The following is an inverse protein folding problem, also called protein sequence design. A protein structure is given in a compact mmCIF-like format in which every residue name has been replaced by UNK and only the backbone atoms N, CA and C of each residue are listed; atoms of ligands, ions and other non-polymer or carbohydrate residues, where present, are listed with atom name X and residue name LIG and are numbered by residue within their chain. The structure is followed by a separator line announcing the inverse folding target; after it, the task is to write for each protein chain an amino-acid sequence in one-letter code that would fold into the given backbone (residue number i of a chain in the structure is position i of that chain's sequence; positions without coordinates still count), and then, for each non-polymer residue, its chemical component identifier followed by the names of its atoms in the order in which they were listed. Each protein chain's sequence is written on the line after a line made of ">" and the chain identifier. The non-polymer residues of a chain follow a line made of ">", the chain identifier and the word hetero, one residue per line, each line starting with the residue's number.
data_IF_180919423614
#
_entry.id   IF_180919423614
#
_cell.length_a   1.000
_cell.length_b   1.000
_cell.length_c   1.000
_cell.angle_alpha   90.00
_cell.angle_beta   90.00
_cell.angle_gamma   90.00
#
_symmetry.space_group_name_H-M   'P 1'
#
loop_
_entity.id
_entity.type
_entity.pdbx_description
1 polymer ?
#
# COMPACT_ATOMS: atom_id res chain seq x y z
N UNK A 1 -9.22 12.30 2.10
CA UNK A 1 -9.22 11.85 0.64
C UNK A 1 -9.77 10.12 0.56
N UNK A 2 -9.26 9.57 1.49
CA UNK A 2 -10.19 7.92 2.06
C UNK A 2 -10.51 8.17 3.18
N UNK A 3 -11.88 7.88 3.38
CA UNK A 3 -12.79 7.31 5.14
C UNK A 3 -13.32 6.10 5.04
N UNK A 4 -12.99 5.84 6.05
CA UNK A 4 -13.64 4.18 6.60
C UNK A 4 -13.94 4.42 7.79
N UNK A 5 -15.54 4.28 7.95
CA UNK A 5 -16.03 4.43 9.11
C UNK A 5 -16.81 3.03 9.44
N UNK A 6 -16.75 2.22 10.66
CA UNK A 6 -17.41 1.60 11.24
C UNK A 6 -17.38 0.37 10.14
N UNK A 7 -16.47 -0.23 10.09
CA UNK A 7 -15.90 -1.00 8.62
C UNK A 7 -15.92 -2.45 9.42
N UNK A 8 -17.02 -3.34 9.06
CA UNK A 8 -16.77 -4.62 9.74
C UNK A 8 -16.95 -5.43 8.69
N UNK A 9 -15.88 -6.53 8.90
CA UNK A 9 -15.84 -7.95 7.62
C UNK A 9 -15.15 -9.32 8.18
N UNK A 10 -16.27 -10.29 7.74
CA UNK A 10 -15.93 -11.74 8.27
C UNK A 10 -15.64 -12.63 7.00
N UNK A 11 -15.16 -13.42 7.39
CA UNK A 11 -14.68 -14.56 6.14
C UNK A 11 -15.95 -16.27 6.91
N UNK A 12 -17.13 -17.07 6.47
CA UNK A 12 -17.49 -17.71 6.88
C UNK A 12 -17.69 -17.76 8.23
N UNK A 13 -18.79 -16.97 8.91
CA UNK A 13 -18.62 -16.44 10.09
C UNK A 13 -17.73 -15.91 10.83
N UNK A 14 -16.13 -16.23 10.88
CA UNK A 14 -15.42 -15.54 11.63
C UNK A 14 -15.12 -13.56 11.40
N UNK A 15 -15.33 -13.21 12.20
CA UNK A 15 -14.61 -11.44 12.37
C UNK A 15 -13.36 -11.29 11.57
N UNK A 16 -12.87 -10.75 10.77
CA UNK A 16 -11.56 -9.95 10.38
C UNK A 16 -11.23 -8.95 10.87
N UNK A 17 -12.63 -8.13 10.42
CA UNK A 17 -12.71 -6.35 10.96
C UNK A 17 -13.52 -6.80 11.89
N UNK A 18 -13.87 -5.90 12.69
CA UNK A 18 -14.97 -5.18 13.57
C UNK A 18 -14.71 -3.50 13.89
N UNK A 19 -15.38 -2.85 13.44
CA UNK A 19 -16.15 -0.94 13.43
C UNK A 19 -14.28 -0.55 13.12
N UNK A 20 -14.15 -0.74 12.24
CA UNK A 20 -12.83 -0.55 11.85
C UNK A 20 -12.69 1.19 11.55
N UNK A 21 -12.46 2.11 11.89
CA UNK A 21 -12.96 3.51 11.71
C UNK A 21 -11.11 3.81 11.04
N UNK A 22 -10.60 4.27 10.02
CA UNK A 22 -9.67 5.47 9.95
C UNK A 22 -9.88 6.33 8.96
N UNK A 23 -9.18 7.02 8.32
CA UNK A 23 -9.12 8.36 7.27
C UNK A 23 -7.46 8.71 6.81
N UNK A 24 -7.60 8.72 5.41
CA UNK A 24 -6.54 8.99 4.58
C UNK A 24 -6.54 10.36 4.16
N UNK A 25 -5.82 11.61 4.71
CA UNK A 25 -6.26 12.60 3.76
C UNK A 25 -5.34 12.75 2.83
N UNK A 26 -5.66 13.59 1.65
CA UNK A 26 -5.14 13.71 0.74
C UNK A 26 -3.79 14.51 0.70
N UNK A 27 -2.52 13.54 -0.17
CA UNK A 27 -1.29 14.06 -0.20
C UNK A 27 -0.78 13.40 1.53
N UNK A 28 -0.94 12.77 2.25
CA UNK A 28 -0.78 12.24 3.29
C UNK A 28 -0.16 10.55 2.73
N UNK A 29 1.12 10.70 4.09
CA UNK A 29 1.51 9.26 3.95
C UNK A 29 1.12 8.81 5.54
N UNK A 30 0.12 7.68 5.21
CA UNK A 30 0.01 6.75 6.47
C UNK A 30 0.24 5.66 6.41
N UNK A 31 0.79 5.36 7.82
CA UNK A 31 0.98 3.62 8.40
C UNK A 31 0.22 3.25 8.73
N UNK A 32 -0.54 1.86 8.67
CA UNK A 32 -1.29 0.98 9.46
C UNK A 32 -0.13 0.00 10.01
N UNK A 33 -0.21 -0.10 10.90
CA UNK A 33 0.50 -1.22 11.52
C UNK A 33 -0.03 -2.56 13.00
N UNK A 34 0.48 -3.07 12.72
CA UNK A 34 -0.13 -4.35 14.25
C UNK A 34 0.04 -5.80 13.52
N UNK A 35 0.10 -6.84 14.57
CA UNK A 35 0.25 -8.26 14.36
C UNK A 35 0.19 -9.30 13.18
N UNK A 36 0.55 -10.30 12.56
CA UNK A 36 0.18 -11.05 11.54
C UNK A 36 -1.19 -11.47 12.54
N UNK A 37 -2.00 -11.44 11.21
CA UNK A 37 -3.81 -11.52 11.43
C UNK A 37 -4.26 -10.55 12.42
N UNK A 38 -3.99 -9.24 12.50
CA UNK A 38 -4.75 -8.33 12.83
C UNK A 38 -5.85 -7.80 11.67
N UNK A 39 -5.86 -8.36 10.65
CA UNK A 39 -7.03 -7.44 9.82
C UNK A 39 -6.29 -6.96 8.32
N UNK A 40 -5.05 -6.69 8.66
CA UNK A 40 -4.59 -5.52 7.70
C UNK A 40 -4.74 -5.65 5.96
N UNK A 41 -4.35 -6.76 5.61
CA UNK A 41 -4.98 -7.48 4.57
C UNK A 41 -5.82 -7.57 3.99
N UNK A 42 -6.97 -7.96 4.62
CA UNK A 42 -8.29 -7.93 5.07
C UNK A 42 -8.74 -6.19 4.62
N UNK A 43 -8.22 -5.14 5.47
CA UNK A 43 -8.83 -4.20 5.48
C UNK A 43 -8.30 -3.47 3.56
N UNK A 44 -7.34 -3.93 2.92
CA UNK A 44 -6.87 -3.43 1.69
C UNK A 44 -7.76 -4.25 0.71
N UNK A 45 -7.83 -5.52 0.67
CA UNK A 45 -8.72 -6.65 -0.19
C UNK A 45 -10.23 -5.77 0.13
N UNK A 46 -10.50 -5.08 0.67
CA UNK A 46 -11.99 -4.43 1.08
C UNK A 46 -12.10 -3.19 0.74
N UNK A 47 -11.07 -2.26 0.56
CA UNK A 47 -11.05 -1.06 0.05
C UNK A 47 -10.83 -0.90 -1.54
N UNK A 48 -9.76 -2.69 -1.77
CA UNK A 48 -9.66 -2.72 -3.35
C UNK A 48 -11.03 -3.38 -3.76
N UNK A 49 -12.24 -3.87 -2.97
CA UNK A 49 -13.60 -4.15 -3.65
C UNK A 49 -13.15 -5.66 -3.87
N UNK A 50 -11.89 -6.23 -3.18
CA UNK A 50 -11.92 -8.23 -3.31
C UNK A 50 -12.99 -8.42 -2.26
N UNK A 51 -12.93 -8.45 -1.23
CA UNK A 51 -13.96 -8.49 -0.04
C UNK A 51 -14.67 -7.91 0.03
N UNK A 52 -16.42 -7.86 0.14
CA UNK A 52 -17.43 -7.32 0.59
C UNK A 52 -17.35 -7.21 1.84
N UNK A 53 -17.51 -5.96 2.90
CA UNK A 53 -17.63 -5.63 4.04
C UNK A 53 -19.17 -6.28 4.28
N UNK A 54 -19.16 -6.93 5.54
CA UNK A 54 -20.22 -7.01 6.14
C UNK A 54 -21.64 -5.73 6.59
N UNK A 55 -20.37 -4.45 7.16
CA UNK A 55 -21.00 -3.53 7.34
C UNK A 55 -20.08 -1.95 7.79
N UNK A 56 -20.52 -1.00 7.76
CA UNK A 56 -19.40 0.24 7.72
C UNK A 56 -20.12 0.59 6.17
N UNK A 57 -18.99 1.73 6.07
CA UNK A 57 -18.67 2.77 4.73
C UNK A 57 -17.20 2.21 4.22
N UNK A 58 -17.26 2.98 3.10
CA UNK A 58 -15.76 2.92 2.91
C UNK A 58 -16.47 4.85 1.50
N UNK A 59 -15.48 5.60 1.88
CA UNK A 59 -15.47 6.90 0.66
C UNK A 59 -14.33 7.39 0.58
N UNK A 60 -14.41 7.33 -0.95
CA UNK A 60 -12.88 7.99 -1.32
C UNK A 60 -13.12 8.69 -2.03
N UNK A 61 -12.59 10.19 -2.03
CA UNK A 61 -13.05 11.75 -2.53
C UNK A 61 -14.57 12.22 -2.48
N UNK A 62 -15.54 11.57 -1.51
CA UNK A 62 -16.44 11.30 -1.36
C UNK A 62 -17.27 10.91 -1.96
N UNK A 63 -17.22 9.88 -2.90
CA UNK A 63 -17.55 8.83 -3.78
C UNK A 63 -18.22 7.53 -2.65
N UNK A 64 -19.10 6.65 -2.65
CA UNK A 64 -19.16 5.72 -2.04
C UNK A 64 -18.41 4.42 -2.89
N UNK A 65 -17.23 3.82 -2.34
CA UNK A 65 -16.47 2.56 -3.21
C UNK A 65 -17.17 1.47 -3.25
N UNK A 66 -17.92 1.43 -1.98
CA UNK A 66 -19.19 -0.22 -2.22
C UNK A 66 -20.11 0.08 -3.06
N UNK A 67 -20.36 0.79 -3.94
CA UNK A 67 -20.73 1.21 -5.21
C UNK A 67 -20.51 0.97 -6.36
N UNK A 68 -18.88 0.51 -6.07
CA UNK A 68 -17.83 0.53 -7.14
C UNK A 68 -17.48 -1.14 -7.21
N UNK A 69 -17.78 -1.93 -8.33
CA UNK A 69 -16.90 -3.13 -8.70
C UNK A 69 -15.45 -2.68 -8.26
N UNK A 70 -14.61 -4.00 -8.30
CA UNK A 70 -13.01 -3.77 -7.75
C UNK A 70 -12.29 -3.47 -9.52
N UNK A 71 -12.62 -3.52 -10.61
CA UNK A 71 -12.42 -3.16 -11.76
C UNK A 71 -12.32 -1.68 -11.82
N UNK A 72 -13.09 -0.89 -11.39
CA UNK A 72 -13.59 0.49 -11.43
C UNK A 72 -13.34 1.50 -10.27
N UNK A 73 -12.41 0.65 -9.14
CA UNK A 73 -11.90 1.77 -8.19
C UNK A 73 -10.40 1.39 -8.69
N UNK A 74 -9.42 1.42 -9.83
CA UNK A 74 -8.77 1.39 -10.31
C UNK A 74 -9.04 2.95 -11.33
N UNK A 75 -10.12 2.82 -11.71
CA UNK A 75 -10.70 4.38 -12.45
C UNK A 75 -10.59 5.23 -11.61
N UNK A 76 -10.83 5.29 -10.40
CA UNK A 76 -10.75 6.32 -9.68
C UNK A 76 -9.69 6.63 -9.36
N UNK A 77 -8.76 6.07 -9.42
CA UNK A 77 -7.28 6.26 -9.12
C UNK A 77 -6.76 5.66 -8.12
N UNK A 78 -6.94 4.59 -7.49
CA UNK A 78 -6.59 3.67 -6.36
C UNK A 78 -6.22 2.65 -6.77
N UNK A 79 -4.70 2.21 -6.50
CA UNK A 79 -3.58 1.42 -7.05
C UNK A 79 -3.10 0.69 -6.00
N UNK A 80 -3.73 -0.74 -5.57
CA UNK A 80 -3.04 -1.31 -4.59
C UNK A 80 -1.80 -2.53 -5.31
N UNK A 81 -1.01 -2.38 -4.75
CA UNK A 81 0.19 -3.52 -4.42
C UNK A 81 0.23 -4.43 -3.12
N UNK A 82 -0.36 -5.38 -3.87
CA UNK A 82 -0.46 -6.52 -2.22
C UNK A 82 0.83 -7.69 -2.22
N UNK A 83 0.86 -8.17 -1.26
CA UNK A 83 1.66 -8.84 -0.32
C UNK A 83 2.07 -9.65 -1.33
N UNK A 84 3.41 -10.30 -1.64
CA UNK A 84 3.87 -11.13 -2.43
C UNK A 84 4.10 -10.95 -3.92
N UNK A 85 4.55 -9.55 -3.76
CA UNK A 85 4.83 -9.24 -5.80
C UNK A 85 3.97 -9.24 -6.57
N UNK A 86 3.69 -10.26 -6.64
CA UNK A 86 2.30 -10.82 -7.64
C UNK A 86 2.84 -10.12 -9.32
N UNK A 87 3.91 -10.01 -9.68
CA UNK A 87 4.16 -9.96 -10.99
C UNK A 87 3.64 -11.22 -11.78
N UNK A 88 3.43 -10.41 -13.19
CA UNK A 88 3.09 -11.66 -14.38
C UNK A 88 4.38 -12.08 -14.72
N UNK A 89 4.49 -13.36 -14.30
CA UNK A 89 5.92 -13.98 -14.24
C UNK A 89 6.23 -14.43 -15.80
N UNK A 90 5.04 -14.45 -16.59
CA UNK A 90 5.61 -14.96 -18.41
C UNK A 90 5.60 -13.85 -18.90
N UNK A 91 5.21 -12.49 -18.91
CA UNK A 91 5.63 -11.48 -18.96
C UNK A 91 6.44 -10.68 -19.16
N UNK A 92 7.03 -9.66 -20.08
CA UNK A 92 8.80 -8.60 -19.44
C UNK A 92 7.94 -8.00 -18.81
N UNK A 93 9.29 -7.12 -18.19
CA UNK A 93 9.27 -6.28 -17.36
C UNK A 93 8.23 -5.20 -17.67
N UNK A 94 8.61 -4.58 -19.39
CA UNK A 94 7.53 -4.02 -20.01
C UNK A 94 6.26 -3.72 -20.16
N UNK A 95 5.68 -4.95 -20.43
CA UNK A 95 4.64 -5.63 -20.02
C UNK A 95 3.94 -5.74 -18.89
N UNK A 96 4.50 -5.94 -18.04
CA UNK A 96 4.01 -5.55 -16.81
C UNK A 96 4.01 -4.22 -16.50
N UNK A 97 4.16 -3.56 -16.83
CA UNK A 97 4.07 -2.35 -16.60
C UNK A 97 2.99 -1.38 -17.39
N UNK A 98 2.80 -1.72 -18.41
CA UNK A 98 1.86 -1.90 -19.56
C UNK A 98 0.17 -2.10 -19.21
N UNK A 99 0.32 -3.29 -18.36
CA UNK A 99 -0.61 -3.88 -17.64
C UNK A 99 -1.18 -2.94 -16.50
N UNK A 100 -0.53 -2.30 -15.94
CA UNK A 100 -0.75 -1.27 -14.95
C UNK A 100 -1.02 0.18 -15.20
N UNK A 101 -1.05 0.72 -16.68
CA UNK A 101 -1.43 1.51 -17.34
C UNK A 101 -2.64 0.86 -17.44
N UNK A 102 -3.56 0.17 -17.19
CA UNK A 102 -5.09 -0.09 -18.05
C UNK A 102 -6.11 1.44 -17.58
N UNK A 103 -6.06 1.83 -16.28
CA UNK A 103 -6.84 3.35 -16.41
C UNK A 103 -6.90 3.96 -17.28
N UNK A 104 -7.70 4.65 -17.49
CA UNK A 104 -7.90 5.63 -18.82
C UNK A 104 -6.51 6.56 -18.12
N UNK A 105 -6.25 7.35 -16.90
CA UNK A 105 -5.32 8.26 -16.54
C UNK A 105 -4.12 7.78 -16.92
N UNK A 106 -3.38 6.50 -16.87
CA UNK A 106 -2.39 5.44 -16.62
C UNK A 106 -2.32 5.71 -18.68
N UNK A 107 -3.47 5.43 -19.18
CA UNK A 107 -3.03 5.12 -20.68
C UNK A 107 -2.64 6.58 -21.63
N UNK A 108 -3.36 7.69 -20.82
CA UNK A 108 -3.27 9.41 -21.31
C UNK A 108 -1.72 9.29 -20.73
N UNK A 109 -1.22 9.38 -19.57
CA UNK A 109 -0.16 10.01 -19.12
C UNK A 109 1.16 8.86 -18.99
N UNK A 110 0.66 7.84 -20.41
CA UNK A 110 2.22 6.62 -20.49
C UNK A 110 3.05 7.00 -20.65
N UNK A 111 3.57 7.73 -21.30
CA UNK A 111 5.11 8.32 -21.42
C UNK A 111 5.47 8.79 -20.25
N UNK A 112 4.93 9.73 -19.39
CA UNK A 112 5.35 10.26 -18.53
C UNK A 112 5.97 9.59 -17.24
N UNK A 113 4.30 8.76 -16.98
CA UNK A 113 4.30 7.93 -16.07
C UNK A 113 5.52 6.80 -16.22
N UNK A 114 5.82 6.24 -17.08
CA UNK A 114 7.22 5.29 -17.98
C UNK A 114 8.16 5.97 -17.03
N UNK A 115 8.76 7.22 -17.71
CA UNK A 115 9.93 7.94 -17.42
C UNK A 115 9.96 8.29 -16.26
N UNK A 116 9.07 8.37 -15.25
CA UNK A 116 9.08 8.94 -13.58
C UNK A 116 9.46 7.21 -13.49
N UNK A 117 8.66 5.98 -13.38
CA UNK A 117 9.07 4.89 -13.06
C UNK A 117 10.60 4.38 -13.16
N UNK A 118 11.24 4.64 -14.73
CA UNK A 118 12.12 4.48 -15.09
C UNK A 118 13.15 5.25 -14.15
N UNK A 119 12.97 6.57 -13.57
CA UNK A 119 13.55 7.22 -13.14
C UNK A 119 13.90 6.80 -11.55
N UNK A 120 12.78 6.58 -10.68
CA UNK A 120 12.77 5.81 -9.25
C UNK A 120 13.63 4.21 -9.74
N UNK A 121 13.38 3.80 -10.57
CA UNK A 121 13.95 1.93 -10.82
C UNK A 121 14.52 1.55 -11.89
N UNK A 122 15.51 2.35 -12.05
CA UNK A 122 16.64 2.39 -13.37
C UNK A 122 16.91 0.86 -13.69
N UNK A 123 16.95 0.25 -13.13
CA UNK A 123 17.15 -1.46 -13.24
C UNK A 123 15.79 -2.00 -14.03
N UNK A 124 14.44 -1.44 -14.01
CA UNK A 124 13.06 -1.51 -14.72
C UNK A 124 13.56 -1.17 -16.70
N UNK A 125 14.03 0.05 -16.48
CA UNK A 125 14.72 0.62 -18.03
C UNK A 125 15.80 -0.77 -18.40
N UNK A 126 16.68 -0.95 -17.66
CA UNK A 126 17.92 -1.61 -18.02
C UNK A 126 17.18 -3.24 -18.57
N UNK A 127 16.19 -3.25 -17.84
CA UNK A 127 15.59 -5.15 -18.23
C UNK A 127 14.13 -5.12 -19.20
N UNK A 128 14.30 -3.93 -19.39
CA UNK A 128 12.42 -3.77 -20.03
C UNK A 128 11.76 -5.36 -20.79
N UNK A 129 12.52 -6.10 -22.07
CA UNK A 129 12.63 -6.79 -22.58
C UNK A 129 12.79 -8.07 -21.57
N UNK A 130 13.03 -8.08 -20.33
CA UNK A 130 13.48 -9.27 -19.75
C UNK A 130 12.39 -10.02 -18.75
N UNK A 131 12.15 -11.06 -18.99
CA UNK A 131 10.66 -11.76 -18.02
C UNK A 131 10.69 -11.91 -16.78
N UNK A 132 9.77 -11.07 -15.85
CA UNK A 132 9.50 -10.64 -14.91
C UNK A 132 9.68 -11.59 -13.92
N UNK A 133 9.43 -13.38 -14.36
CA UNK A 133 9.76 -14.25 -13.44
C UNK A 133 11.14 -14.63 -13.37
N UNK A 134 12.12 -13.24 -14.08
CA UNK A 134 13.23 -14.17 -13.85
C UNK A 134 14.27 -13.17 -13.12
N UNK A 135 13.38 -11.88 -12.85
CA UNK A 135 14.37 -10.98 -11.59
C UNK A 135 14.34 -11.36 -10.56
N UNK A 136 15.33 -10.81 -10.07
CA UNK A 136 15.73 -11.29 -8.54
C UNK A 136 14.15 -10.37 -7.37
N UNK A 137 14.20 -11.00 -6.22
CA UNK A 137 12.87 -10.53 -5.32
C UNK A 137 13.21 -9.38 -4.73
N UNK A 138 13.98 -8.54 -5.23
CA UNK A 138 14.02 -7.27 -5.04
C UNK A 138 13.49 -6.12 -6.16
N UNK A 139 14.15 -7.09 -7.41
CA UNK A 139 13.11 -6.60 -8.86
C UNK A 139 11.96 -7.03 -8.98
N UNK A 140 11.39 -7.36 -8.77
CA UNK A 140 10.25 -7.86 -8.63
C UNK A 140 9.05 -7.20 -7.57
N UNK A 141 9.66 -6.78 -6.92
CA UNK A 141 9.13 -5.97 -5.54
C UNK A 141 9.25 -4.08 -6.25
N UNK A 142 10.52 -3.93 -6.89
CA UNK A 142 10.16 -2.53 -7.77
C UNK A 142 9.31 -2.68 -8.91
N UNK A 143 9.52 -3.90 -9.53
CA UNK A 143 8.48 -3.91 -11.12
C UNK A 143 6.36 -3.84 -10.45
N UNK A 144 6.61 -4.44 -9.25
CA UNK A 144 4.95 -3.86 -9.03
C UNK A 144 4.91 -3.20 -8.18
N UNK A 145 5.56 -2.42 -7.73
CA UNK A 145 5.25 -0.95 -7.17
C UNK A 145 4.73 0.10 -8.06
N UNK A 146 5.84 -0.06 -9.45
CA UNK A 146 6.19 0.37 -10.28
C UNK A 146 4.80 0.15 -11.57
N UNK A 147 4.11 -1.11 -11.32
CA UNK A 147 3.33 -1.48 -12.00
C UNK A 147 2.10 -0.95 -11.46
N UNK A 148 1.39 -0.94 -9.80
CA UNK A 148 1.18 0.38 -9.16
C UNK A 148 1.08 1.65 -9.68
N UNK A 149 2.08 2.45 -9.62
CA UNK A 149 2.21 3.39 -10.03
C UNK A 149 1.88 3.88 -12.06
N UNK A 150 1.75 2.63 -13.22
CA UNK A 150 1.67 2.47 -14.00
C UNK A 150 0.54 3.64 -14.54
N UNK A 151 -0.74 3.47 -13.54
CA UNK A 151 -1.76 3.75 -13.64
C UNK A 151 -2.16 4.99 -13.30
N UNK A 152 -1.36 6.16 -12.85
CA UNK A 152 -1.32 6.94 -12.73
C UNK A 152 -1.86 7.36 -11.30
N UNK A 153 -1.63 6.80 -10.28
CA UNK A 153 -2.76 6.65 -9.30
C UNK A 153 -3.15 7.82 -8.69
N UNK A 154 -4.03 8.32 -7.78
CA UNK A 154 -4.19 9.36 -6.90
C UNK A 154 -4.00 8.93 -5.39
N UNK A 155 -3.63 7.20 -5.26
CA UNK A 155 -3.89 6.82 -3.79
C UNK A 155 -3.01 5.45 -3.86
N UNK A 156 -1.65 5.33 -3.56
CA UNK A 156 -1.18 3.99 -3.59
C UNK A 156 -0.89 3.49 -2.32
N UNK A 157 -1.65 2.09 -2.40
CA UNK A 157 -1.55 1.13 -1.18
C UNK A 157 -0.71 -0.07 -1.28
N UNK A 158 -0.05 -0.17 -0.38
CA UNK A 158 1.17 -1.13 -0.48
C UNK A 158 1.27 -1.82 0.98
N UNK A 159 0.77 -3.39 0.45
CA UNK A 159 0.57 -4.13 1.57
C UNK A 159 2.01 -5.11 1.99
N UNK A 160 2.91 -4.62 2.93
CA UNK A 160 3.72 -5.62 3.28
C UNK A 160 5.45 -5.43 2.09
N UNK A 161 5.52 -4.07 1.21
CA UNK A 161 6.61 -4.31 0.46
C UNK A 161 7.78 -4.27 0.95
N UNK A 162 8.11 -4.43 2.25
CA UNK A 162 9.58 -4.66 2.18
C UNK A 162 9.64 -6.61 2.76
N UNK A 163 8.64 -7.15 2.51
CA UNK A 163 8.64 -8.49 3.14
C UNK A 163 9.54 -9.58 2.52
N UNK A 164 10.37 -10.58 2.99
CA UNK A 164 11.05 -11.40 2.46
C UNK A 164 12.15 -10.89 1.37
N UNK A 165 12.48 -9.43 1.69
CA UNK A 165 14.20 -9.04 1.17
C UNK A 165 15.04 -8.54 2.13
N UNK A 166 15.99 -8.46 0.90
CA UNK A 166 17.51 -8.26 1.91
C UNK A 166 17.43 -6.86 2.80
N UNK A 167 17.88 -6.50 4.04
CA UNK A 167 17.64 -5.04 4.58
C UNK A 167 18.08 -4.23 3.63
N UNK A 168 18.99 -3.77 2.83
CA UNK A 168 19.33 -2.62 2.03
C UNK A 168 18.48 -2.70 0.76
N UNK A 169 17.94 -4.19 -0.01
CA UNK A 169 16.94 -3.74 -0.62
C UNK A 169 15.79 -3.23 -0.22
N UNK A 170 15.42 -3.45 1.06
CA UNK A 170 14.12 -3.28 1.82
C UNK A 170 14.17 -1.67 2.01
N UNK A 171 15.51 -1.04 2.53
CA UNK A 171 15.87 0.14 2.71
C UNK A 171 15.94 1.00 1.17
N UNK A 172 16.20 0.78 -0.10
CA UNK A 172 15.48 1.04 -1.18
C UNK A 172 14.52 1.08 -1.19
N UNK A 173 13.76 0.30 -1.42
CA UNK A 173 12.30 0.41 -1.56
C UNK A 173 11.36 1.63 -0.27
N UNK A 174 11.68 1.42 0.65
CA UNK A 174 11.34 2.55 1.41
C UNK A 174 11.71 4.04 1.09
N UNK A 175 12.82 4.40 0.84
CA UNK A 175 13.15 5.32 -0.32
C UNK A 175 13.23 5.47 -1.30
N UNK A 176 12.32 5.05 -2.23
CA UNK A 176 11.50 5.16 -3.60
C UNK A 176 10.38 5.46 -2.90
N UNK A 177 9.17 4.65 -1.93
CA UNK A 177 7.87 5.09 -1.49
C UNK A 177 8.07 6.51 -0.88
N UNK A 178 9.00 7.06 -0.16
CA UNK A 178 9.18 8.22 0.22
C UNK A 178 9.51 9.61 -0.67
N UNK A 179 10.21 8.90 -1.79
CA UNK A 179 10.62 9.57 -3.07
C UNK A 179 8.80 10.24 -3.77
N UNK A 180 8.35 8.78 -4.10
CA UNK A 180 7.18 9.08 -4.62
C UNK A 180 6.61 10.21 -4.04
N UNK A 181 6.02 9.92 -2.14
CA UNK A 181 5.50 10.81 -1.37
C UNK A 181 5.63 12.46 -1.51
N UNK A 182 6.85 12.98 -1.56
CA UNK A 182 7.82 13.92 -1.48
C UNK A 182 7.42 14.73 -2.71
N UNK A 183 7.86 14.20 -3.69
CA UNK A 183 8.06 14.77 -5.26
C UNK A 183 7.18 14.95 -6.30
N UNK A 184 5.63 13.48 -6.19
CA UNK A 184 4.59 13.35 -6.94
C UNK A 184 3.37 13.98 -5.73
N UNK A 185 3.55 13.73 -4.71
CA UNK A 185 2.73 14.28 -3.82
C UNK A 185 1.21 13.15 -3.69
N UNK A 186 1.89 12.32 -4.26
CA UNK A 186 1.20 10.98 -3.57
C UNK A 186 0.05 10.60 -2.49
N UNK A 187 -0.95 10.54 -2.22
CA UNK A 187 -1.53 10.34 -0.79
C UNK A 187 -0.76 8.69 -1.31
N UNK A 188 -0.40 7.81 0.25
CA UNK A 188 -0.06 6.50 0.76
C UNK A 188 -0.85 6.21 1.59
N UNK A 189 -1.13 4.83 1.92
CA UNK A 189 -1.38 4.22 2.87
C UNK A 189 -0.76 2.68 2.94
N UNK A 190 0.47 2.34 3.63
CA UNK A 190 1.72 1.39 3.74
C UNK A 190 0.99 0.48 4.61
N UNK A 191 1.34 -0.50 4.80
CA UNK A 191 1.24 -1.70 5.84
C UNK A 191 2.33 -2.34 5.53
N UNK A 192 3.36 -2.42 6.87
CA UNK A 192 4.05 -2.76 6.89
C UNK A 192 4.14 -3.71 8.70
N UNK A 193 5.73 -4.15 8.93
CA UNK A 193 5.59 -4.89 10.19
C UNK A 193 7.20 -4.50 10.28
N UNK A 194 7.51 -3.53 9.65
CA UNK A 194 8.91 -2.58 10.32
C UNK A 194 8.57 -1.67 10.36
N UNK A 195 7.87 -1.58 11.94
CA UNK A 195 6.93 -0.93 12.53
C UNK A 195 7.87 0.44 12.57
N UNK A 196 9.39 0.67 12.79
CA UNK A 196 9.54 1.80 13.38
C UNK A 196 10.07 2.53 12.07
N UNK A 197 10.44 1.78 10.90
CA UNK A 197 11.42 2.21 9.69
C UNK A 197 9.52 2.79 8.65
N UNK A 198 8.69 2.39 9.06
CA UNK A 198 7.01 2.67 8.50
C UNK A 198 6.68 4.06 9.13
N UNK A 199 6.79 3.99 10.12
CA UNK A 199 6.23 5.12 10.97
C UNK A 199 7.50 6.51 11.20
N UNK A 200 8.70 6.13 10.68
CA UNK A 200 9.62 7.88 10.59
C UNK A 200 9.55 8.22 9.75
N UNK A 201 8.77 7.65 8.18
CA UNK A 201 8.69 7.85 7.46
C UNK A 201 6.90 8.40 6.72
N UNK A 202 6.19 8.37 7.95
CA UNK A 202 4.44 8.34 7.47
C UNK A 202 4.36 9.94 8.44
N UNK A 203 3.11 10.43 8.03
CA UNK A 203 3.04 11.57 8.86
C UNK A 203 2.07 11.46 9.82
N UNK A 204 0.95 10.28 9.65
CA UNK A 204 0.24 9.60 10.50
C UNK A 204 0.44 8.15 10.48
N UNK A 205 0.15 7.25 11.72
CA UNK A 205 0.07 5.94 11.92
C UNK A 205 -1.40 5.38 12.65
N UNK A 206 -1.82 4.30 12.29
CA UNK A 206 -2.98 3.13 12.87
C UNK A 206 -2.40 2.21 13.15
N UNK A 207 -2.97 1.96 14.81
CA UNK A 207 -2.30 0.31 15.36
C UNK A 207 -3.26 -0.55 15.17
N UNK A 208 -3.68 -1.72 14.16
CA UNK A 208 -4.76 -2.68 13.84
C UNK A 208 -4.40 -3.71 14.88
N UNK A 209 -5.36 -4.15 15.88
CA UNK A 209 -5.31 -5.08 16.68
C UNK A 209 -6.29 -6.05 16.87
N UNK A 210 -6.13 -7.00 16.25
CA UNK A 210 -7.39 -7.83 16.77
C UNK A 210 -9.01 -8.32 15.88
N UNK A 211 -7.95 -7.32 15.00
CA UNK A 211 -9.80 -6.60 13.53
C UNK A 211 -9.94 -5.23 14.18
N UNK A 212 -9.13 -4.67 15.32
CA UNK A 212 -10.22 -3.17 15.35
C UNK A 212 -8.91 -1.69 15.56
N UNK A 213 -9.61 -1.23 15.35
CA UNK A 213 -8.25 0.23 15.44
C UNK A 213 -8.47 0.47 16.84
N UNK A 214 -7.03 0.09 17.32
CA UNK A 214 -6.61 0.68 18.80
C UNK A 214 -5.92 1.88 19.39
N UNK A 215 -5.83 2.21 18.14
CA UNK A 215 -4.93 4.03 18.27
C UNK A 215 -4.52 4.46 17.37
N UNK A 216 -5.09 5.45 17.32
CA UNK A 216 -4.70 6.99 16.06
C UNK A 216 -3.89 8.01 16.86
N UNK A 217 -2.31 7.91 16.38
CA UNK A 217 -1.33 9.13 16.53
C UNK A 217 -0.88 9.52 15.83
N UNK A 218 -0.06 10.84 15.59
CA UNK A 218 0.78 11.20 14.97
C UNK A 218 1.84 10.90 15.24
N UNK A 219 2.97 10.90 13.96
CA UNK A 219 4.06 10.25 14.23
C UNK A 219 4.98 10.12 15.56
N UNK A 220 4.53 11.67 16.17
CA UNK A 220 5.86 12.04 17.35
C UNK A 220 5.26 11.28 18.41
N UNK A 221 4.26 11.35 18.29
CA UNK A 221 3.41 10.57 19.56
C UNK A 221 3.31 9.28 19.73
N UNK A 222 4.04 8.27 18.28
CA UNK A 222 3.69 6.74 18.79
C UNK A 222 4.68 6.50 19.26
N UNK A 223 5.84 7.21 18.86
CA UNK A 223 7.86 7.21 19.08
C UNK A 223 7.48 7.32 21.21
N UNK A 224 6.26 8.55 21.41
CA UNK A 224 6.49 8.90 22.77
C UNK A 224 5.42 7.59 23.51
N UNK A 225 4.80 6.81 22.80
CA UNK A 225 3.75 5.67 23.24
C UNK A 225 4.61 4.65 23.60
N UNK A 226 4.95 4.31 25.59
CA UNK A 226 5.54 3.09 26.25
C UNK A 226 4.95 1.85 25.54
N UNK A 227 3.34 1.88 25.16
CA UNK A 227 2.62 0.55 24.96
C UNK A 227 3.00 0.12 23.13
N UNK A 228 3.15 1.10 22.30
CA UNK A 228 3.65 0.83 21.00
C UNK A 228 5.16 0.55 21.01
N UNK A 229 5.68 1.25 21.88
CA UNK A 229 7.68 1.09 22.06
C UNK A 229 7.98 -0.38 22.63
N UNK A 230 6.72 -0.60 23.61
CA UNK A 230 7.35 -2.21 23.92
C UNK A 230 6.90 -3.43 22.68
N UNK A 231 5.43 -3.17 22.76
CA UNK A 231 4.27 -4.26 21.92
C UNK A 231 5.02 -4.07 20.26
N UNK A 232 5.45 -2.83 19.75
CA UNK A 232 5.80 -2.85 18.38
C UNK A 232 7.35 -2.17 17.94
N UNK A 233 8.37 -1.64 18.83
CA UNK A 233 9.07 -1.42 18.66
C UNK A 233 10.19 -2.14 18.58
N UNK A 234 10.09 -3.26 19.94
CA UNK A 234 10.83 -4.10 20.61
C UNK A 234 12.22 -3.48 21.32
N UNK A 235 11.77 -2.31 21.95
CA UNK A 235 12.38 -1.00 22.81
C UNK A 235 12.22 -1.84 24.13
N UNK A 236 12.50 -2.47 24.63
CA UNK A 236 12.53 -2.90 26.64
C UNK A 236 13.63 -1.84 26.38
N UNK A 237 13.13 -1.07 27.82
CA UNK A 237 14.30 -0.22 28.77
C UNK A 237 15.55 -1.31 28.98
N UNK A 238 16.48 -0.46 28.39
CA UNK A 238 18.32 -0.44 28.95
C UNK A 238 18.29 -0.49 30.36
#
# INVERSE_FOLDING_TARGET
>A
MLEIKDLSVAYGGLRALSNVTLSVAEGRFVTLVGPNGAGKSTLFKTISGVVPPVSGAITFRGENLLSHRASDRAHLGIAHVPEGRQVFKTLTVRENLEMGAYPKTGRVQWTQTLDRIHTLFPILAERAGQMAGTLSGGEQQMLAIGRGLAGAPRHLMLDEPSMGLAPSVADTIFERISQIHREDGLTILLVEQRVAEALERSDHGYVLETGHSVLEVPYETLLADDRVRRSYLGLTEA
#
